data_IF_217533205096
#
_entry.id   IF_217533205096
#
_cell.length_a   1.000
_cell.length_b   1.000
_cell.length_c   1.000
_cell.angle_alpha   90.00
_cell.angle_beta   90.00
_cell.angle_gamma   90.00
#
_symmetry.space_group_name_H-M   'P 1'
#
loop_
_entity.id
_entity.type
_entity.pdbx_description
1 polymer ?
#
# COMPACT_ATOMS: atom_id res chain seq x y z
N UNK A 1 8.78 -32.92 -35.09
CA UNK A 1 8.70 -32.18 -34.79
C UNK A 1 9.63 -30.65 -34.62
N UNK A 2 9.78 -29.64 -35.58
CA UNK A 2 10.94 -28.78 -35.49
C UNK A 2 10.64 -27.25 -34.35
N UNK A 3 10.81 -27.63 -33.36
CA UNK A 3 10.54 -26.51 -32.35
C UNK A 3 10.95 -24.51 -32.68
N UNK A 4 10.06 -24.05 -33.37
CA UNK A 4 9.84 -22.95 -33.50
C UNK A 4 10.00 -21.52 -32.97
N UNK A 5 10.02 -22.36 -31.47
CA UNK A 5 9.70 -21.26 -30.41
C UNK A 5 10.58 -20.40 -29.73
N UNK A 6 11.62 -20.37 -29.60
CA UNK A 6 12.49 -19.37 -29.51
C UNK A 6 13.16 -18.04 -30.39
N UNK A 7 13.28 -18.12 -31.70
CA UNK A 7 13.08 -17.15 -32.36
C UNK A 7 12.13 -15.77 -32.68
N UNK A 8 10.75 -16.42 -32.23
CA UNK A 8 9.93 -15.07 -32.35
C UNK A 8 9.83 -14.43 -31.37
N UNK A 9 10.72 -15.30 -29.74
CA UNK A 9 10.73 -14.03 -28.82
C UNK A 9 12.15 -12.82 -29.01
N UNK A 10 12.65 -13.65 -29.66
CA UNK A 10 13.59 -12.50 -29.80
C UNK A 10 13.53 -11.23 -31.05
N UNK A 11 12.82 -11.87 -31.79
CA UNK A 11 12.39 -10.58 -32.78
C UNK A 11 11.55 -9.59 -32.10
N UNK A 12 10.36 -10.04 -31.26
CA UNK A 12 9.52 -9.09 -30.72
C UNK A 12 10.54 -7.96 -29.75
N UNK A 13 11.45 -8.61 -28.85
CA UNK A 13 11.98 -7.75 -27.97
C UNK A 13 12.68 -6.75 -28.82
N UNK A 14 13.46 -7.20 -30.08
CA UNK A 14 13.97 -5.79 -31.38
C UNK A 14 13.24 -4.58 -31.64
N UNK A 15 11.81 -5.24 -31.82
CA UNK A 15 11.30 -3.97 -32.40
C UNK A 15 10.92 -2.86 -31.32
N UNK A 16 10.42 -3.89 -29.87
CA UNK A 16 10.48 -2.46 -29.13
C UNK A 16 11.51 -1.78 -28.75
N UNK A 17 12.74 -2.36 -28.19
CA UNK A 17 14.26 -1.62 -28.37
C UNK A 17 14.27 -0.16 -28.97
N UNK A 18 13.59 -0.65 -30.60
CA UNK A 18 13.88 0.09 -31.75
C UNK A 18 13.07 1.53 -31.83
N UNK A 19 11.77 1.29 -31.26
CA UNK A 19 10.94 2.00 -31.00
C UNK A 19 11.34 2.96 -29.74
N UNK A 20 11.96 2.80 -28.66
CA UNK A 20 11.96 3.24 -27.78
C UNK A 20 13.47 4.37 -28.18
N UNK A 21 14.32 3.98 -28.79
CA UNK A 21 15.34 4.65 -29.15
C UNK A 21 15.00 5.66 -29.99
N UNK A 22 14.26 6.01 -30.73
CA UNK A 22 13.60 6.70 -31.59
C UNK A 22 12.80 8.18 -31.10
N UNK A 23 11.87 7.54 -30.09
CA UNK A 23 11.43 8.76 -28.96
C UNK A 23 12.31 9.38 -28.36
N UNK A 24 13.35 8.77 -27.78
CA UNK A 24 14.36 9.16 -27.35
C UNK A 24 15.22 10.49 -28.15
N UNK A 25 15.72 10.06 -29.44
CA UNK A 25 15.57 11.41 -30.22
C UNK A 25 15.40 12.55 -30.78
N UNK A 26 14.23 12.23 -31.05
CA UNK A 26 13.14 13.36 -31.04
C UNK A 26 12.93 14.57 -29.86
N UNK A 27 13.49 14.04 -28.86
CA UNK A 27 13.07 14.98 -27.35
C UNK A 27 14.43 16.02 -27.64
N UNK A 28 15.75 15.25 -27.92
CA UNK A 28 17.00 15.98 -28.19
C UNK A 28 17.26 17.47 -29.19
N UNK A 29 15.99 17.28 -30.56
CA UNK A 29 16.42 18.46 -31.38
C UNK A 29 15.69 19.45 -31.31
N UNK A 30 14.77 19.54 -30.03
CA UNK A 30 14.02 20.81 -30.00
C UNK A 30 14.26 21.88 -29.28
N UNK A 31 15.59 21.62 -28.77
CA UNK A 31 16.45 22.63 -27.71
C UNK A 31 17.58 23.32 -28.10
N UNK A 32 17.57 23.32 -29.80
CA UNK A 32 18.86 24.34 -30.26
C UNK A 32 18.05 24.88 -31.47
N UNK A 33 17.90 25.90 -31.11
CA UNK A 33 17.04 27.23 -32.84
C UNK A 33 16.81 28.60 -32.05
N UNK A 34 18.09 28.89 -32.19
CA UNK A 34 18.14 29.98 -31.44
C UNK A 34 19.20 31.39 -31.08
N UNK A 35 20.00 31.91 -31.69
CA UNK A 35 21.64 32.24 -31.41
C UNK A 35 21.65 32.66 -32.49
N UNK A 36 21.88 33.93 -33.06
CA UNK A 36 22.32 34.73 -34.37
C UNK A 36 21.80 36.44 -34.31
N UNK A 37 22.51 37.72 -34.06
CA UNK A 37 21.64 39.09 -33.83
C UNK A 37 22.78 39.68 -33.43
N UNK A 38 23.97 39.72 -34.07
CA UNK A 38 24.49 40.91 -33.11
C UNK A 38 24.44 42.32 -34.13
N UNK A 39 24.28 43.57 -33.24
CA UNK A 39 24.57 44.90 -33.88
C UNK A 39 24.69 46.17 -32.06
N UNK A 40 26.00 46.28 -32.60
CA UNK A 40 26.55 47.61 -31.84
C UNK A 40 25.58 48.44 -31.83
N UNK A 41 25.11 49.41 -30.58
CA UNK A 41 25.47 50.52 -30.87
C UNK A 41 25.85 50.93 -29.08
N UNK A 42 26.59 52.19 -29.33
CA UNK A 42 27.19 52.79 -28.14
C UNK A 42 26.17 53.39 -26.98
N UNK A 43 26.58 53.52 -25.64
CA UNK A 43 26.49 55.00 -24.48
C UNK A 43 25.56 55.35 -24.41
N UNK A 44 24.91 55.52 -23.01
CA UNK A 44 24.84 56.16 -22.31
C UNK A 44 24.67 56.31 -20.76
N UNK A 45 25.29 56.68 -19.85
CA UNK A 45 25.33 56.40 -18.53
C UNK A 45 24.45 57.52 -17.83
N UNK A 46 23.41 56.06 -17.20
CA UNK A 46 22.72 56.72 -16.19
C UNK A 46 22.76 55.39 -14.78
N UNK A 47 23.46 55.73 -13.91
CA UNK A 47 23.56 54.64 -12.92
C UNK A 47 22.04 54.66 -12.11
N UNK A 48 20.79 53.96 -12.17
CA UNK A 48 19.80 53.69 -11.12
C UNK A 48 20.07 52.53 -11.00
N UNK A 49 20.22 52.46 -9.68
CA UNK A 49 20.21 50.82 -8.90
C UNK A 49 19.43 50.53 -8.65
N UNK A 50 18.93 49.52 -9.15
CA UNK A 50 18.20 48.23 -9.19
C UNK A 50 17.81 48.39 -7.64
N UNK A 51 16.96 48.71 -7.27
CA UNK A 51 16.22 48.17 -5.59
C UNK A 51 16.01 46.83 -5.93
N UNK A 52 17.29 46.38 -4.87
CA UNK A 52 16.42 44.85 -4.02
C UNK A 52 14.94 44.27 -4.18
N UNK A 53 14.50 43.58 -5.65
CA UNK A 53 13.12 42.99 -5.08
C UNK A 53 13.28 42.16 -3.63
N UNK A 54 12.43 41.96 -3.23
CA UNK A 54 11.93 41.26 -1.60
C UNK A 54 12.36 39.75 -2.33
N UNK A 55 12.39 39.17 -2.14
CA UNK A 55 12.71 37.22 -2.31
C UNK A 55 11.46 37.03 -1.09
N UNK A 56 10.24 36.36 -1.60
CA UNK A 56 9.33 36.33 -1.14
C UNK A 56 9.56 34.65 -0.49
N UNK A 57 10.15 34.32 0.62
CA UNK A 57 10.59 33.20 0.84
C UNK A 57 9.08 32.02 0.08
N UNK A 58 10.07 30.78 -0.45
CA UNK A 58 9.53 29.61 -0.64
C UNK A 58 8.05 29.31 0.00
N UNK A 59 7.11 28.91 -0.40
CA UNK A 59 5.66 28.55 0.81
C UNK A 59 6.62 27.38 1.45
N UNK A 60 6.36 27.42 2.81
CA UNK A 60 6.76 26.07 3.45
C UNK A 60 5.46 25.01 3.49
N UNK A 61 5.85 23.49 2.60
CA UNK A 61 4.64 23.16 2.53
C UNK A 61 4.49 22.60 3.84
N UNK A 62 3.58 22.84 4.62
CA UNK A 62 3.26 22.20 6.36
C UNK A 62 3.58 20.74 5.85
N UNK A 63 3.71 20.06 7.01
CA UNK A 63 3.77 18.66 7.26
C UNK A 63 2.19 18.72 7.84
N UNK A 64 1.62 17.11 6.33
CA UNK A 64 0.38 17.06 6.89
C UNK A 64 0.44 16.13 8.24
N UNK A 65 -0.76 16.94 8.57
CA UNK A 65 -1.05 16.35 10.03
C UNK A 65 -0.96 14.63 10.27
N UNK A 66 -0.49 13.94 11.33
CA UNK A 66 -0.62 12.63 11.64
C UNK A 66 -1.77 12.16 11.19
N UNK A 67 -1.79 11.03 10.61
CA UNK A 67 -2.91 10.20 10.25
C UNK A 67 -3.01 9.15 10.82
N UNK A 68 -3.75 8.42 11.60
CA UNK A 68 -3.81 7.34 12.21
C UNK A 68 -5.85 7.32 11.63
N UNK A 69 -5.55 5.64 11.15
CA UNK A 69 -7.04 5.37 10.47
C UNK A 69 -6.87 3.86 10.27
N UNK A 70 -8.06 2.77 10.61
CA UNK A 70 -8.58 1.63 10.09
C UNK A 70 -9.18 1.30 9.65
N UNK A 71 -9.04 1.34 8.32
CA UNK A 71 -10.16 0.23 7.27
C UNK A 71 -10.65 -0.69 7.33
N UNK A 72 -11.99 -1.68 7.44
CA UNK A 72 -12.22 -2.77 7.38
C UNK A 72 -13.75 -3.22 6.64
N UNK A 73 -13.89 -4.18 6.33
CA UNK A 73 -14.92 -4.75 5.37
C UNK A 73 -14.73 -5.34 4.25
N UNK A 74 -15.64 -5.94 3.70
CA UNK A 74 -15.68 -7.56 2.96
C UNK A 74 -14.61 -7.02 1.28
N UNK A 75 -14.23 -7.70 0.46
CA UNK A 75 -13.96 -7.12 -0.79
C UNK A 75 -15.02 -7.10 -1.94
N UNK A 76 -14.92 -6.19 -2.85
CA UNK A 76 -16.44 -6.72 -3.67
C UNK A 76 -15.99 -8.22 -4.41
N UNK A 77 -17.22 -8.27 -4.47
CA UNK A 77 -17.39 -9.78 -5.11
C UNK A 77 -17.45 -10.60 -4.24
N UNK A 78 -17.48 -10.45 -2.81
CA UNK A 78 -17.53 -11.20 -2.02
C UNK A 78 -15.80 -12.27 -1.83
N UNK A 79 -16.23 -13.28 -1.07
CA UNK A 79 -15.23 -14.43 -0.83
C UNK A 79 -13.91 -14.11 0.13
N UNK A 80 -13.61 -12.49 0.21
CA UNK A 80 -12.77 -12.33 1.32
C UNK A 80 -12.96 -10.91 2.02
N UNK A 81 -12.47 -10.33 3.03
CA UNK A 81 -12.39 -9.25 3.91
C UNK A 81 -11.07 -8.80 4.03
N UNK A 82 -10.55 -7.85 4.06
CA UNK A 82 -9.60 -6.76 4.48
C UNK A 82 -9.85 -5.80 5.42
N UNK A 83 -8.75 -5.55 5.78
CA UNK A 83 -8.31 -4.82 7.11
C UNK A 83 -7.21 -4.04 6.84
N UNK A 84 -6.84 -2.30 6.65
CA UNK A 84 -6.01 -1.61 6.72
C UNK A 84 -5.82 -0.71 7.61
N UNK A 85 -4.58 -0.53 8.55
CA UNK A 85 -4.40 0.20 9.74
C UNK A 85 -3.28 1.26 8.66
N UNK A 86 -3.85 2.11 9.11
CA UNK A 86 -2.22 3.49 8.70
C UNK A 86 -2.13 4.14 9.98
N UNK A 87 -0.78 4.33 9.53
CA UNK A 87 -0.25 5.39 11.02
C UNK A 87 0.88 6.09 10.54
N UNK A 88 0.69 7.23 10.60
CA UNK A 88 1.65 8.11 10.44
C UNK A 88 2.44 8.03 8.77
N UNK A 89 2.29 7.94 7.69
CA UNK A 89 2.88 7.80 6.72
C UNK A 89 3.08 5.95 6.37
N UNK A 90 2.86 5.14 7.43
CA UNK A 90 2.99 3.63 7.00
C UNK A 90 1.54 3.36 6.90
N UNK A 91 1.52 1.98 6.45
CA UNK A 91 0.16 1.30 6.48
C UNK A 91 0.52 -0.66 6.55
N UNK A 92 -0.15 -1.35 7.28
CA UNK A 92 -0.31 -2.53 7.30
C UNK A 92 -1.86 -2.78 6.42
N UNK A 93 -1.95 -3.47 5.65
CA UNK A 93 -3.30 -4.62 5.36
C UNK A 93 -3.37 -6.10 5.51
N UNK A 94 -4.36 -6.49 5.70
CA UNK A 94 -4.22 -8.11 6.12
C UNK A 94 -5.54 -8.70 5.41
N UNK A 95 -5.64 -9.07 4.28
CA UNK A 95 -6.61 -10.10 3.16
C UNK A 95 -6.74 -11.57 3.93
N UNK A 96 -7.98 -12.22 3.87
CA UNK A 96 -7.95 -13.39 4.44
C UNK A 96 -9.45 -13.99 4.00
N UNK A 97 -9.99 -15.18 3.69
CA UNK A 97 -10.97 -15.62 3.45
C UNK A 97 -11.50 -16.74 4.58
N UNK A 98 -10.82 -16.04 5.55
CA UNK A 98 -11.22 -17.52 6.56
C UNK A 98 -11.44 -18.70 6.85
N UNK A 99 -10.09 -19.43 5.58
CA UNK A 99 -10.00 -20.44 5.52
C UNK A 99 -8.47 -21.30 5.21
N UNK A 100 -8.38 -20.76 4.21
CA UNK A 100 -6.85 -20.45 3.70
C UNK A 100 -5.66 -19.60 3.24
N UNK A 101 -6.68 -18.56 2.65
CA UNK A 101 -6.05 -17.65 1.59
C UNK A 101 -5.73 -16.55 2.67
N UNK A 102 -4.93 -16.15 3.03
CA UNK A 102 -3.96 -15.21 3.62
C UNK A 102 -2.87 -14.29 2.49
N UNK A 103 -2.65 -12.76 3.36
CA UNK A 103 -1.99 -11.70 2.28
C UNK A 103 -1.64 -11.09 3.96
N UNK A 104 -0.17 -11.03 4.06
CA UNK A 104 -0.56 -9.30 4.85
C UNK A 104 0.97 -8.77 4.11
N UNK A 105 0.15 -7.57 4.20
CA UNK A 105 1.05 -6.60 3.42
C UNK A 105 1.67 -5.40 3.85
N UNK A 106 2.67 -4.98 3.76
CA UNK A 106 3.11 -3.75 4.66
C UNK A 106 3.82 -2.26 3.13
N UNK A 107 3.57 -1.37 3.58
CA UNK A 107 3.84 -0.18 2.90
C UNK A 107 3.74 1.60 3.47
N UNK A 108 3.21 2.26 2.59
CA UNK A 108 3.42 3.45 2.77
C UNK A 108 1.82 4.08 2.51
N UNK A 109 1.54 4.63 2.82
CA UNK A 109 0.02 5.43 3.60
C UNK A 109 0.40 7.09 3.76
N UNK A 110 0.39 7.54 2.53
CA UNK A 110 1.22 9.51 2.14
C UNK A 110 0.19 9.74 1.29
N UNK A 111 0.08 10.87 1.82
CA UNK A 111 -0.56 11.95 0.41
C UNK A 111 -2.06 11.40 -0.13
N UNK A 112 -2.57 10.75 1.09
CA UNK A 112 -3.85 10.05 0.89
C UNK A 112 -3.64 8.40 -0.42
N UNK A 113 -2.80 7.98 -0.73
CA UNK A 113 -2.33 6.86 -1.51
C UNK A 113 -1.70 5.74 -0.45
N UNK A 114 -2.03 4.79 -1.00
CA UNK A 114 -2.11 3.16 -0.27
C UNK A 114 -0.71 2.55 -1.21
N UNK A 115 0.17 2.35 -1.26
CA UNK A 115 0.68 1.42 -2.09
C UNK A 115 1.91 -0.04 -0.99
N UNK A 116 1.45 -0.90 -1.18
CA UNK A 116 1.55 -2.23 0.41
C UNK A 116 1.84 -3.16 -0.39
N UNK A 117 2.86 -3.68 -0.61
CA UNK A 117 3.54 -5.45 -1.09
C UNK A 117 3.84 -6.27 0.05
N UNK A 118 3.45 -7.84 -0.23
CA UNK A 118 3.80 -8.62 0.97
C UNK A 118 4.52 -9.88 -0.22
N UNK A 119 4.61 -11.14 0.54
CA UNK A 119 5.62 -12.36 -0.01
C UNK A 119 4.29 -12.38 -1.23
N UNK A 120 3.34 -12.62 -0.89
CA UNK A 120 2.20 -13.16 -2.53
C UNK A 120 1.03 -12.09 -2.67
N UNK A 121 0.99 -11.00 -2.68
CA UNK A 121 0.38 -9.77 -2.72
C UNK A 121 0.51 -8.42 -2.84
N UNK A 122 -0.28 -7.55 -3.16
CA UNK A 122 -0.24 -5.92 -3.30
C UNK A 122 -1.16 -5.36 -3.27
N UNK A 123 -1.08 -4.33 -2.84
CA UNK A 123 -2.56 -3.56 -2.57
C UNK A 123 -2.08 -1.83 -3.37
N UNK A 124 -3.20 -1.35 -4.01
CA UNK A 124 -2.76 0.00 -4.48
C UNK A 124 -4.28 0.53 -3.94
N UNK A 125 -4.47 1.93 -3.84
CA UNK A 125 -5.35 2.36 -3.98
C UNK A 125 -5.17 3.73 -2.99
N UNK A 126 -6.09 4.96 -2.76
CA UNK A 126 -6.44 5.68 -2.12
C UNK A 126 -7.19 6.06 -0.36
N UNK A 127 -6.40 6.78 0.55
CA UNK A 127 -7.52 6.82 1.56
C UNK A 127 -7.85 8.15 2.08
N UNK A 128 -8.81 8.62 3.06
CA UNK A 128 -9.29 10.01 3.04
C UNK A 128 -10.88 9.76 3.40
N UNK A 129 -11.10 10.73 3.92
CA UNK A 129 -12.94 11.13 4.21
C UNK A 129 -13.32 9.97 4.88
N UNK A 130 -12.60 9.28 5.71
CA UNK A 130 -13.39 7.97 6.00
C UNK A 130 -13.74 7.09 5.41
N UNK A 131 -12.86 6.49 4.31
CA UNK A 131 -12.36 5.88 3.12
C UNK A 131 -11.37 5.73 2.59
N UNK A 132 -11.38 4.32 2.64
CA UNK A 132 -10.22 3.72 1.57
C UNK A 132 -10.89 3.25 0.49
N UNK A 133 -10.02 3.23 -0.77
CA UNK A 133 -10.83 2.42 -1.81
C UNK A 133 -9.31 2.11 -3.12
N UNK A 134 -9.96 0.80 -3.74
CA UNK A 134 -8.54 0.49 -4.51
C UNK A 134 -8.66 -0.91 -4.50
N UNK A 135 -7.76 -1.36 -4.86
CA UNK A 135 -7.52 -3.23 -5.64
C UNK A 135 -6.50 -3.65 -4.81
N UNK A 136 -6.60 -4.93 -4.04
CA UNK A 136 -5.90 -5.82 -3.75
C UNK A 136 -5.17 -7.27 -4.41
N UNK A 137 -4.22 -7.65 -4.44
CA UNK A 137 -4.21 -8.52 -5.07
C UNK A 137 -3.35 -9.62 -4.02
N UNK A 138 -3.62 -11.16 -3.98
CA UNK A 138 -3.05 -12.01 -3.11
C UNK A 138 -3.71 -13.62 -3.90
N UNK A 139 -2.52 -14.39 -3.78
CA UNK A 139 -2.20 -15.04 -4.48
C UNK A 139 -2.57 -15.53 -5.59
N UNK A 140 -2.29 -14.33 -6.76
CA UNK A 140 -2.80 -14.41 -7.44
C UNK A 140 -4.12 -14.14 -8.23
N UNK A 141 -5.09 -13.48 -7.17
CA UNK A 141 -6.39 -13.07 -7.53
C UNK A 141 -6.65 -11.65 -7.11
N UNK A 142 -7.21 -10.93 -7.97
CA UNK A 142 -7.70 -9.28 -7.82
C UNK A 142 -8.62 -9.17 -7.04
N UNK A 143 -9.14 -8.20 -5.99
CA UNK A 143 -10.43 -7.88 -5.66
C UNK A 143 -10.51 -6.07 -5.94
N UNK A 144 -11.50 -5.52 -6.00
CA UNK A 144 -11.70 -4.34 -5.80
C UNK A 144 -12.11 -3.99 -4.34
N UNK A 145 -12.12 -3.08 -3.67
CA UNK A 145 -11.97 -2.91 -1.88
C UNK A 145 -12.69 -1.15 -2.18
N UNK A 146 -13.71 -0.94 -1.52
CA UNK A 146 -14.25 0.05 -0.96
C UNK A 146 -15.02 0.03 0.83
N UNK A 147 -13.85 0.68 1.61
CA UNK A 147 -13.47 0.40 2.86
C UNK A 147 -13.90 1.67 4.05
N UNK A 148 -15.14 1.55 4.28
CA UNK A 148 -15.02 2.63 5.66
C UNK A 148 -14.09 2.30 6.89
N UNK A 149 -13.82 3.25 7.15
CA UNK A 149 -12.96 3.54 8.75
C UNK A 149 -13.99 2.88 10.45
N UNK A 150 -12.87 2.18 10.86
CA UNK A 150 -13.47 1.42 11.50
C UNK A 150 -12.85 1.91 13.11
N UNK A 151 -13.44 1.59 14.27
CA UNK A 151 -13.07 1.72 15.37
C UNK A 151 -13.13 0.73 16.26
N UNK A 152 -12.17 0.30 17.62
CA UNK A 152 -11.98 -0.88 18.47
C UNK A 152 -13.43 -1.20 18.71
N UNK A 153 -13.81 -2.19 19.15
CA UNK A 153 -13.00 -3.65 18.73
C UNK A 153 -13.08 -3.81 17.17
N UNK A 154 -13.65 -3.36 16.24
CA UNK A 154 -13.41 -3.46 14.45
C UNK A 154 -12.20 -3.47 14.42
N UNK A 155 -11.43 -3.99 13.59
CA UNK A 155 -9.96 -3.35 13.20
C UNK A 155 -9.68 -5.04 12.76
N UNK A 156 -7.70 -5.01 13.18
CA UNK A 156 -7.22 -5.87 12.24
C UNK A 156 -6.53 -6.24 13.81
N UNK A 157 -6.35 -7.56 13.89
CA UNK A 157 -5.53 -8.54 15.12
C UNK A 157 -4.49 -9.02 14.62
N UNK A 158 -3.39 -9.71 15.67
CA UNK A 158 -2.21 -10.43 15.22
C UNK A 158 -1.92 -10.93 16.24
N UNK A 159 -1.59 -12.36 16.55
CA UNK A 159 -1.01 -13.17 17.10
C UNK A 159 0.00 -13.62 16.79
N UNK A 160 1.17 -13.46 17.25
CA UNK A 160 2.55 -15.09 17.14
C UNK A 160 2.96 -15.99 18.74
N UNK A 161 2.30 -16.86 18.83
CA UNK A 161 2.26 -17.85 19.94
C UNK A 161 3.36 -19.10 19.88
N UNK A 162 3.70 -20.14 20.73
CA UNK A 162 3.87 -21.32 21.17
C UNK A 162 2.90 -21.85 21.33
N UNK A 163 2.60 -22.88 20.16
CA UNK A 163 1.41 -24.02 20.65
C UNK A 163 1.81 -25.34 20.66
N UNK A 164 1.99 -26.26 21.95
CA UNK A 164 2.35 -27.58 21.50
C UNK A 164 3.57 -27.59 20.52
N UNK A 165 4.63 -26.91 21.24
CA UNK A 165 6.14 -26.69 19.99
C UNK A 165 5.93 -26.23 18.60
N UNK A 166 4.51 -25.80 18.17
CA UNK A 166 4.84 -24.98 16.86
C UNK A 166 4.38 -24.10 17.12
N UNK A 167 5.24 -23.17 15.95
CA UNK A 167 4.90 -21.69 16.35
C UNK A 167 3.44 -21.69 15.11
N UNK A 168 2.40 -20.62 16.06
CA UNK A 168 1.08 -20.15 14.93
C UNK A 168 1.59 -18.71 15.36
N UNK A 169 0.98 -17.84 13.78
CA UNK A 169 0.56 -17.23 13.93
C UNK A 169 -0.91 -16.91 13.30
N UNK A 170 -1.15 -16.00 13.65
CA UNK A 170 -2.57 -15.79 13.38
C UNK A 170 -3.20 -14.35 13.11
N UNK A 171 -4.27 -14.10 12.30
CA UNK A 171 -4.08 -12.24 11.68
C UNK A 171 -6.49 -12.76 11.84
N UNK A 172 -6.21 -11.91 12.05
CA UNK A 172 -8.30 -11.44 12.18
C UNK A 172 -8.38 -10.00 11.87
N UNK A 173 -9.49 -10.16 11.01
CA UNK A 173 -10.13 -9.05 10.51
C UNK A 173 -11.51 -9.09 11.98
N UNK A 174 -11.86 -8.23 12.36
CA UNK A 174 -13.20 -7.75 12.95
C UNK A 174 -13.89 -6.81 12.29
N UNK A 175 -15.02 -6.96 11.71
CA UNK A 175 -16.18 -6.13 10.81
C UNK A 175 -16.83 -5.04 11.80
N UNK A 176 -17.38 -4.07 11.43
CA UNK A 176 -18.40 -3.29 12.08
C UNK A 176 -19.27 -3.98 12.06
N UNK A 177 -20.12 -4.80 11.67
CA UNK A 177 -21.23 -6.30 12.34
C UNK A 177 -20.34 -6.71 13.51
N UNK A 178 -19.39 -6.90 14.26
CA UNK A 178 -19.01 -7.60 15.53
C UNK A 178 -18.61 -9.16 14.83
N UNK A 179 -18.67 -9.52 13.26
CA UNK A 179 -18.62 -11.01 12.31
C UNK A 179 -16.81 -10.74 12.40
N UNK A 180 -16.17 -11.63 12.46
CA UNK A 180 -14.70 -12.32 12.76
C UNK A 180 -14.34 -13.10 11.30
N UNK A 181 -13.74 -12.92 10.84
CA UNK A 181 -12.84 -13.16 9.93
C UNK A 181 -11.01 -13.33 10.27
N UNK A 182 -10.60 -14.76 10.34
CA UNK A 182 -9.32 -15.09 10.46
C UNK A 182 -8.63 -16.23 9.68
N UNK A 183 -7.38 -16.35 9.82
CA UNK A 183 -6.71 -17.43 9.21
C UNK A 183 -5.61 -17.73 10.45
N UNK A 184 -5.51 -18.68 11.06
CA UNK A 184 -3.99 -19.27 11.62
C UNK A 184 -2.96 -19.98 10.63
N UNK A 185 -1.91 -19.50 10.85
CA UNK A 185 -0.49 -20.43 10.13
C UNK A 185 -0.26 -21.34 11.27
N UNK A 186 -0.55 -22.39 11.10
CA UNK A 186 0.12 -23.38 12.67
C UNK A 186 1.67 -24.43 11.36
N UNK A 187 2.66 -24.24 12.23
CA UNK A 187 4.04 -24.68 11.53
C UNK A 187 3.74 -24.45 9.88
N UNK A 188 3.30 -23.73 9.37
CA UNK A 188 3.10 -23.18 7.97
C UNK A 188 1.81 -23.49 7.10
N UNK A 189 1.08 -24.04 7.63
CA UNK A 189 -0.52 -24.92 7.55
C UNK A 189 -1.37 -23.95 7.65
N UNK A 190 -1.93 -23.30 6.73
CA UNK A 190 -3.31 -22.07 6.83
C UNK A 190 -4.44 -23.15 7.28
N UNK A 191 -5.22 -22.80 8.76
CA UNK A 191 -6.53 -23.15 9.01
C UNK A 191 -7.50 -22.02 9.42
N UNK A 192 -8.32 -21.84 9.66
CA UNK A 192 -9.48 -21.23 10.01
C UNK A 192 -9.49 -20.87 11.63
N UNK A 193 -9.25 -19.38 12.05
CA UNK A 193 -9.10 -18.81 12.85
C UNK A 193 -10.04 -18.67 14.29
N UNK A 194 -10.24 -19.66 15.52
CA UNK A 194 -11.21 -19.19 16.22
C UNK A 194 -11.76 -17.97 16.00
N UNK A 195 -12.96 -17.64 17.03
CA UNK A 195 -13.24 -16.45 16.99
C UNK A 195 -12.35 -15.60 18.64
N UNK A 196 -12.29 -14.36 18.54
CA UNK A 196 -11.26 -13.41 19.69
C UNK A 196 -12.52 -13.00 20.50
N UNK A 197 -12.01 -13.35 21.94
CA UNK A 197 -12.80 -12.65 22.98
C UNK A 197 -12.26 -11.55 22.87
N UNK A 198 -12.68 -10.28 22.69
CA UNK A 198 -11.90 -8.77 22.71
C UNK A 198 -12.84 -8.36 23.89
N UNK A 199 -12.51 -7.96 25.16
CA UNK A 199 -12.96 -7.28 26.26
C UNK A 199 -13.63 -5.40 25.72
N UNK A 200 -14.61 -4.82 26.13
CA UNK A 200 -14.87 -3.71 25.63
C UNK A 200 -13.65 -2.74 26.30
N UNK A 201 -13.45 -1.70 25.12
CA UNK A 201 -12.19 -0.49 25.64
C UNK A 201 -10.47 -1.43 25.74
N UNK A 202 -10.68 -2.57 24.88
CA UNK A 202 -9.24 -2.96 24.85
C UNK A 202 -8.91 -3.19 23.54
N UNK A 203 -7.57 -3.21 23.28
CA UNK A 203 -6.90 -3.69 22.06
C UNK A 203 -6.17 -5.12 21.92
N UNK A 204 -6.87 -5.80 22.90
CA UNK A 204 -6.23 -7.29 22.91
C UNK A 204 -7.45 -8.06 22.64
N UNK A 205 -6.98 -9.52 22.22
CA UNK A 205 -8.12 -10.41 22.42
C UNK A 205 -7.88 -11.59 22.33
N UNK A 206 -8.23 -12.72 22.94
CA UNK A 206 -7.94 -13.76 23.21
C UNK A 206 -9.20 -14.65 22.65
N UNK A 207 -8.14 -15.94 22.23
CA UNK A 207 -8.77 -17.43 21.62
C UNK A 207 -7.95 -18.59 22.22
N UNK A 208 -8.95 -19.50 22.00
CA UNK A 208 -8.10 -21.02 22.45
C UNK A 208 -7.53 -21.36 21.54
N UNK A 209 -6.13 -22.16 21.08
CA UNK A 209 -6.04 -22.92 20.37
C UNK A 209 -5.66 -23.97 20.29
N UNK A 210 -6.01 -25.53 19.89
CA UNK A 210 -5.47 -26.46 21.23
C UNK A 210 -5.71 -26.48 22.82
N UNK A 211 -6.29 -25.78 22.95
CA UNK A 211 -6.40 -25.93 23.95
C UNK A 211 -5.46 -25.24 24.61
N UNK A 212 -4.57 -24.00 24.43
CA UNK A 212 -3.73 -23.16 24.59
C UNK A 212 -4.45 -22.08 24.20
N UNK A 213 -4.74 -20.56 25.34
CA UNK A 213 -4.70 -19.65 25.30
C UNK A 213 -3.83 -18.56 24.59
N UNK A 214 -3.88 -18.29 23.60
CA UNK A 214 -3.69 -17.26 22.42
C UNK A 214 -3.88 -15.89 22.97
N UNK A 215 -2.99 -14.55 22.64
CA UNK A 215 -3.19 -13.15 22.52
C UNK A 215 -2.89 -12.52 21.75
N UNK A 216 -4.20 -12.00 20.64
CA UNK A 216 -4.28 -11.29 19.96
C UNK A 216 -3.86 -9.33 20.05
N UNK A 217 -3.12 -8.72 19.45
CA UNK A 217 -2.89 -7.28 19.81
C UNK A 217 -3.51 -7.03 18.20
N UNK A 218 -4.29 -5.58 18.57
CA UNK A 218 -4.71 -4.87 17.86
C UNK A 218 -3.02 -4.23 16.55
N UNK A 219 -3.58 -4.59 15.41
CA UNK A 219 -2.07 -3.78 14.32
C UNK A 219 -2.53 -2.10 13.95
N UNK A 220 -1.77 -1.45 14.50
CA UNK A 220 -2.15 -0.14 14.31
C UNK A 220 -1.35 0.54 13.03
N UNK A 221 -0.64 0.01 12.61
CA UNK A 221 -0.39 0.30 11.12
C UNK A 221 1.15 0.92 11.26
N UNK A 222 1.79 0.76 12.52
CA UNK A 222 3.15 0.99 12.51
C UNK A 222 4.48 0.29 11.98
N UNK A 223 4.21 -1.32 12.42
CA UNK A 223 4.77 -2.28 12.31
C UNK A 223 4.10 -3.95 12.62
N UNK A 224 4.65 -5.37 12.08
CA UNK A 224 4.27 -6.24 11.86
C UNK A 224 4.77 -6.91 12.76
#
# INVERSE_FOLDING_TARGET
MKHKGPVITLLAGLAVALVLLVVNVNATKRNQGGRDGAANVAADANATTPAAQPTTPPPTTAAAAPVKATFAGDVEGGGASLAIAVNNGTAIAYLCDGKRTEAWLQGTAADGKLNLTGKNGSLQGTFGSGEAIGTVTASGRTWGFALKTVKAPSGLYRSTANVRNATVVGGWIVLASGRQVGVLNVAGEPEPAPALNIPPGTSTGTANVDGTQITAVEVDGSQL
#
